data_IF_344515072263
#
_entry.id   IF_344515072263
#
_cell.length_a   1.000
_cell.length_b   1.000
_cell.length_c   1.000
_cell.angle_alpha   90.00
_cell.angle_beta   90.00
_cell.angle_gamma   90.00
#
_symmetry.space_group_name_H-M   'P 1'
#
loop_
_entity.id
_entity.type
_entity.pdbx_description
1 polymer ?
#
# COMPACT_ATOMS: atom_id res chain seq x y z
N UNK A 1 -9.30 17.34 7.25
CA UNK A 1 -8.56 16.74 7.47
C UNK A 1 -7.92 15.90 6.38
N UNK A 2 -6.90 16.47 6.23
CA UNK A 2 -5.48 16.15 4.74
C UNK A 2 -5.13 15.05 5.16
N UNK A 3 -4.91 14.18 6.49
CA UNK A 3 -4.53 12.93 6.54
C UNK A 3 -3.00 12.89 6.28
N UNK A 4 -2.49 11.74 6.04
CA UNK A 4 -0.82 11.61 6.12
C UNK A 4 -0.33 11.97 4.77
N UNK A 5 0.86 12.76 4.42
CA UNK A 5 1.40 13.30 3.53
C UNK A 5 3.00 12.78 3.84
N UNK A 6 3.34 12.73 4.46
CA UNK A 6 4.42 11.88 4.52
C UNK A 6 5.06 10.58 5.19
N UNK A 7 6.02 9.88 5.38
CA UNK A 7 6.43 8.77 6.38
C UNK A 7 5.57 7.34 6.18
N UNK A 8 5.11 7.13 4.47
CA UNK A 8 4.40 6.37 3.96
C UNK A 8 4.48 4.80 5.14
N UNK A 9 3.26 4.63 4.79
CA UNK A 9 4.01 2.88 4.96
C UNK A 9 3.68 2.82 7.10
N UNK A 10 3.73 3.33 7.76
CA UNK A 10 3.54 3.48 9.33
C UNK A 10 2.45 3.92 9.24
N UNK A 11 1.66 2.72 10.71
CA UNK A 11 0.26 3.25 11.31
C UNK A 11 -0.13 4.80 11.18
N UNK A 12 -1.41 5.04 10.86
CA UNK A 12 -2.16 5.83 10.94
C UNK A 12 -3.48 5.76 11.57
N UNK A 13 -4.16 6.83 12.10
CA UNK A 13 -5.49 6.72 12.61
C UNK A 13 -5.68 8.24 12.23
N UNK A 14 -6.54 8.77 11.86
CA UNK A 14 -7.00 9.94 11.96
C UNK A 14 -7.45 10.32 13.25
N UNK A 15 -7.56 11.42 13.86
CA UNK A 15 -8.07 12.05 15.36
C UNK A 15 -8.51 13.34 15.26
N UNK A 16 -9.32 13.19 15.80
CA UNK A 16 -10.52 14.86 16.09
C UNK A 16 -9.35 16.06 16.85
N UNK A 17 -9.21 16.56 15.22
CA UNK A 17 -8.20 17.65 15.81
C UNK A 17 -8.33 18.90 16.69
N UNK A 18 -9.59 19.18 16.86
CA UNK A 18 -10.64 20.01 17.71
C UNK A 18 -12.05 19.65 18.02
N UNK A 19 -12.56 20.09 18.95
CA UNK A 19 -13.58 20.54 19.53
C UNK A 19 -14.71 20.70 18.53
N UNK A 20 -14.71 22.08 18.32
CA UNK A 20 -15.38 22.93 17.34
C UNK A 20 -15.31 22.57 15.86
N UNK A 21 -14.45 21.54 15.55
CA UNK A 21 -14.69 21.49 14.00
C UNK A 21 -15.53 19.58 13.58
N UNK A 22 -16.02 19.97 12.88
CA UNK A 22 -16.93 18.57 12.90
C UNK A 22 -16.02 17.37 12.52
N UNK A 23 -16.28 16.11 13.29
CA UNK A 23 -15.67 14.81 13.61
C UNK A 23 -14.92 14.35 12.15
N UNK A 24 -13.73 13.37 11.88
CA UNK A 24 -13.86 12.74 10.74
C UNK A 24 -14.89 11.40 10.22
N UNK A 25 -14.64 11.52 8.78
CA UNK A 25 -15.73 11.01 8.21
C UNK A 25 -15.17 8.90 8.45
N UNK A 26 -16.50 8.63 9.42
CA UNK A 26 -16.07 6.97 9.83
C UNK A 26 -16.91 6.32 9.02
N UNK A 27 -15.68 4.89 8.59
CA UNK A 27 -16.61 4.23 7.33
C UNK A 27 -15.79 2.65 7.62
N UNK A 28 -16.73 1.70 7.17
CA UNK A 28 -16.09 0.60 7.45
C UNK A 28 -15.38 -0.22 6.30
N UNK A 29 -14.65 -1.44 5.83
CA UNK A 29 -14.00 -1.85 5.22
C UNK A 29 -15.19 -2.78 4.93
N UNK A 30 -15.83 -3.39 3.46
CA UNK A 30 -16.48 -4.20 3.20
C UNK A 30 -15.57 -5.02 2.19
N UNK A 31 -14.91 -6.50 2.62
CA UNK A 31 -13.81 -7.33 1.57
C UNK A 31 -15.01 -8.38 0.60
N UNK A 32 -15.96 -8.09 0.84
CA UNK A 32 -16.65 -9.24 -0.05
C UNK A 32 -16.45 -10.05 0.04
N UNK A 33 -16.01 -10.93 -0.93
CA UNK A 33 -15.82 -12.47 -0.96
C UNK A 33 -14.09 -12.52 -1.29
N UNK A 34 -13.39 -11.45 -1.21
CA UNK A 34 -12.20 -11.03 -1.51
C UNK A 34 -11.29 -12.17 0.18
N UNK A 35 -10.45 -13.00 -0.28
CA UNK A 35 -9.72 -13.03 0.74
C UNK A 35 -9.13 -12.73 1.76
N UNK A 36 -9.07 -12.15 2.36
CA UNK A 36 -8.27 -11.45 4.00
C UNK A 36 -6.81 -11.94 4.59
N UNK A 37 -6.01 -12.25 3.10
CA UNK A 37 -4.36 -12.65 3.55
C UNK A 37 -3.85 -11.08 3.64
N UNK A 38 -2.69 -11.69 4.33
CA UNK A 38 -1.70 -10.84 4.33
C UNK A 38 -0.50 -9.62 3.09
N UNK A 39 -0.86 -8.69 3.22
CA UNK A 39 -0.11 -8.04 1.65
C UNK A 39 -1.45 -7.99 0.39
N UNK A 40 -2.97 -8.43 0.72
CA UNK A 40 -3.40 -8.29 -0.35
C UNK A 40 -3.73 -6.76 -0.59
N UNK A 41 -4.23 -6.62 -1.97
CA UNK A 41 -4.70 -4.77 -2.26
C UNK A 41 -5.72 -4.41 -2.05
N UNK A 42 -6.79 -5.29 -1.28
CA UNK A 42 -7.97 -4.56 -0.53
C UNK A 42 -7.32 -3.78 0.48
N UNK A 43 -6.22 -4.40 1.03
CA UNK A 43 -5.82 -3.80 2.43
C UNK A 43 -4.86 -2.28 1.67
N UNK A 44 -3.68 -2.39 0.77
CA UNK A 44 -3.70 -1.52 0.39
C UNK A 44 -4.69 0.05 -0.36
N UNK A 45 -5.13 -0.39 -0.56
CA UNK A 45 -6.70 0.60 -0.76
C UNK A 45 -7.36 0.62 0.66
N UNK A 46 -7.26 0.59 1.92
CA UNK A 46 -7.88 0.65 3.12
C UNK A 46 -6.78 2.03 3.15
N UNK A 47 -5.32 1.40 2.79
CA UNK A 47 -4.45 1.84 3.47
C UNK A 47 -4.48 3.67 3.36
N UNK A 48 -4.66 3.42 1.60
CA UNK A 48 -4.90 4.88 0.86
C UNK A 48 -6.22 5.49 1.43
N UNK A 49 -7.19 5.03 2.01
CA UNK A 49 -8.18 5.90 2.41
C UNK A 49 -7.94 6.38 3.78
N UNK A 50 -7.16 5.32 4.39
CA UNK A 50 -6.81 5.69 5.88
C UNK A 50 -5.72 7.16 5.92
N UNK A 51 -4.58 6.66 5.17
CA UNK A 51 -3.90 7.77 4.79
C UNK A 51 -4.52 9.36 3.91
N UNK A 52 -5.72 9.00 3.25
CA UNK A 52 -6.39 10.36 3.19
C UNK A 52 -7.33 10.87 4.18
N UNK A 53 -7.44 10.49 5.15
CA UNK A 53 -8.21 10.64 6.23
C UNK A 53 -9.29 10.44 6.56
N UNK A 54 -9.26 8.98 6.49
CA UNK A 54 -10.89 8.48 7.01
C UNK A 54 -10.08 7.41 7.87
N UNK A 55 -11.34 8.21 8.68
CA UNK A 55 -11.42 7.16 9.91
C UNK A 55 -12.14 5.91 9.35
N UNK A 56 -11.26 4.75 9.76
CA UNK A 56 -11.50 3.32 9.19
C UNK A 56 -11.09 2.31 10.62
N UNK A 57 -11.61 1.73 11.15
CA UNK A 57 -11.21 1.05 12.18
C UNK A 57 -10.42 0.11 12.02
N UNK A 58 -8.88 -0.54 11.95
CA UNK A 58 -7.99 -1.29 11.54
C UNK A 58 -6.90 -1.53 12.14
N UNK A 59 -6.09 -2.48 11.81
CA UNK A 59 -4.83 -3.08 12.00
C UNK A 59 -3.58 -2.80 11.08
N UNK A 60 -2.13 -3.45 11.65
CA UNK A 60 -0.98 -3.58 10.51
C UNK A 60 -1.22 -4.81 9.98
N UNK A 61 -1.90 -5.83 11.00
CA UNK A 61 -1.75 -6.99 10.29
C UNK A 61 -2.15 -7.95 9.12
N UNK A 62 -2.48 -6.71 8.45
CA UNK A 62 -3.07 -7.49 6.83
C UNK A 62 -1.94 -6.46 5.73
N UNK A 63 -1.51 -5.56 6.35
CA UNK A 63 -0.67 -5.22 5.36
C UNK A 63 0.65 -5.64 5.01
N UNK A 64 1.52 -4.99 3.85
CA UNK A 64 2.61 -5.81 3.31
C UNK A 64 3.47 -5.42 4.50
N UNK A 65 4.52 -6.45 4.70
CA UNK A 65 5.59 -6.01 5.93
C UNK A 65 5.16 -6.65 7.18
N UNK A 66 3.94 -6.99 7.33
CA UNK A 66 3.65 -7.79 8.24
C UNK A 66 4.10 -8.99 9.13
N UNK A 67 4.90 -9.51 9.79
CA UNK A 67 5.43 -10.74 10.26
C UNK A 67 4.67 -11.41 11.43
N UNK A 68 3.76 -12.46 11.33
CA UNK A 68 3.43 -13.52 11.72
C UNK A 68 4.14 -14.19 12.63
N UNK A 69 5.56 -14.12 12.89
CA UNK A 69 6.18 -14.86 13.96
C UNK A 69 6.93 -13.38 14.97
N UNK A 70 6.97 -12.52 14.36
CA UNK A 70 7.60 -11.85 15.33
C UNK A 70 6.53 -10.59 15.83
N UNK A 71 5.31 -10.69 15.30
CA UNK A 71 4.41 -9.67 15.47
C UNK A 71 4.43 -8.81 15.12
N UNK A 72 5.47 -7.77 14.34
CA UNK A 72 5.93 -6.83 13.88
C UNK A 72 5.54 -6.44 12.53
N UNK A 73 5.10 -5.20 12.24
CA UNK A 73 5.29 -4.29 11.03
C UNK A 73 6.59 -3.58 10.58
N UNK A 74 6.76 -4.01 9.41
CA UNK A 74 8.01 -3.36 8.88
C UNK A 74 7.42 -1.85 7.59
N UNK A 75 7.35 -0.70 8.41
CA UNK A 75 6.47 0.15 7.44
C UNK A 75 7.95 0.59 6.24
N UNK A 76 8.96 0.16 6.11
CA UNK A 76 9.79 0.75 4.95
C UNK A 76 9.43 -0.42 4.10
N UNK A 77 9.09 -1.81 4.24
CA UNK A 77 8.41 -3.03 3.31
C UNK A 77 7.05 -2.03 2.68
N UNK A 78 6.18 -1.58 3.54
CA UNK A 78 4.79 -1.62 3.00
C UNK A 78 4.99 -0.11 2.22
N UNK A 79 5.80 1.06 2.68
CA UNK A 79 6.17 2.37 1.43
C UNK A 79 6.61 1.52 0.13
N UNK A 80 7.70 0.70 -0.28
CA UNK A 80 7.93 0.43 -0.88
C UNK A 80 6.76 -0.53 -2.18
N UNK A 81 5.89 -1.04 -1.73
CA UNK A 81 5.15 -1.66 -2.11
C UNK A 81 4.26 -0.25 -2.30
N UNK A 82 3.47 0.68 -1.42
CA UNK A 82 3.01 1.67 -1.92
C UNK A 82 3.57 2.33 -3.45
N UNK A 83 4.92 2.37 -3.31
CA UNK A 83 5.64 3.50 -4.40
C UNK A 83 6.13 2.24 -5.50
N UNK A 84 5.78 1.39 -5.59
CA UNK A 84 5.62 0.41 -6.40
C UNK A 84 6.98 -0.24 -6.83
N UNK A 85 7.69 -0.13 -5.98
CA UNK A 85 9.51 -0.73 -6.15
C UNK A 85 9.73 -1.90 -6.14
N UNK A 86 8.50 -2.41 -5.43
CA UNK A 86 8.86 -4.25 -6.15
C UNK A 86 8.44 -5.14 -7.19
N UNK A 87 8.04 -4.16 -7.92
CA UNK A 87 7.73 -3.96 -9.84
C UNK A 87 8.82 -3.42 -10.04
N UNK A 88 9.36 -2.43 -9.72
CA UNK A 88 11.06 -1.91 -10.53
C UNK A 88 11.44 -3.06 -10.19
N UNK A 89 12.01 -3.63 -9.00
CA UNK A 89 12.80 -4.29 -8.40
C UNK A 89 13.04 -5.88 -9.69
N UNK A 90 11.33 -6.00 -9.61
CA UNK A 90 11.49 -7.26 -10.22
C UNK A 90 11.47 -7.21 -12.20
N UNK A 91 11.24 -5.80 -12.13
CA UNK A 91 11.68 -5.59 -13.60
C UNK A 91 12.97 -5.49 -13.85
N UNK A 92 14.29 -4.94 -13.02
CA UNK A 92 15.29 -5.34 -13.16
C UNK A 92 15.85 -6.42 -13.11
N UNK A 93 15.73 -6.90 -11.95
CA UNK A 93 16.06 -8.91 -12.21
C UNK A 93 15.67 -9.17 -13.45
N UNK A 94 14.71 -8.86 -13.81
CA UNK A 94 14.16 -9.72 -15.46
C UNK A 94 14.73 -8.95 -16.52
N UNK A 95 15.37 -7.67 -16.34
CA UNK A 95 16.24 -7.40 -17.76
C UNK A 95 17.65 -7.66 -17.50
N UNK A 96 18.35 -8.50 -16.53
CA UNK A 96 19.27 -8.46 -16.57
C UNK A 96 19.20 -10.20 -17.08
N UNK A 97 18.26 -10.96 -16.08
CA UNK A 97 18.13 -12.40 -16.01
C UNK A 97 17.50 -12.73 -17.84
N UNK A 98 16.14 -12.62 -18.16
CA UNK A 98 15.54 -12.53 -19.23
C UNK A 98 15.44 -11.68 -19.71
N UNK A 99 16.21 -11.26 -21.03
CA UNK A 99 15.69 -9.69 -21.61
C UNK A 99 14.42 -10.26 -22.46
N UNK A 100 14.22 -11.18 -23.31
CA UNK A 100 13.24 -11.35 -24.24
C UNK A 100 11.94 -11.09 -23.21
N UNK A 101 11.67 -11.86 -22.49
CA UNK A 101 10.80 -12.10 -21.01
C UNK A 101 10.52 -10.88 -20.60
N UNK A 102 11.44 -9.81 -20.63
CA UNK A 102 11.46 -8.17 -19.86
C UNK A 102 10.09 -7.92 -21.18
N UNK A 103 10.81 -7.76 -22.21
CA UNK A 103 10.43 -7.05 -23.25
C UNK A 103 8.74 -7.39 -23.43
N UNK A 104 8.40 -8.61 -23.25
CA UNK A 104 7.44 -9.39 -23.27
C UNK A 104 6.34 -8.67 -22.21
N UNK A 105 6.85 -8.87 -20.74
CA UNK A 105 6.19 -8.65 -19.79
C UNK A 105 5.51 -7.14 -19.37
N UNK A 106 6.83 -6.53 -19.77
CA UNK A 106 6.59 -4.36 -19.86
C UNK A 106 6.44 -3.98 -20.80
N UNK A 107 6.11 -5.16 -22.29
CA UNK A 107 5.70 -4.35 -23.57
C UNK A 107 4.72 -3.18 -23.29
N UNK A 108 3.88 -2.62 -22.57
CA UNK A 108 2.96 -1.71 -22.19
C UNK A 108 3.66 -0.30 -22.07
N UNK A 109 4.76 -0.92 -20.68
CA UNK A 109 5.51 0.28 -20.06
C UNK A 109 6.30 0.72 -21.27
N UNK A 110 7.20 -0.14 -22.03
CA UNK A 110 8.23 0.55 -22.99
C UNK A 110 7.66 1.11 -24.23
N UNK A 111 6.15 0.76 -24.36
CA UNK A 111 5.36 1.44 -25.22
C UNK A 111 5.21 2.87 -25.50
N UNK A 112 5.16 3.11 -23.96
CA UNK A 112 4.87 4.52 -23.39
C UNK A 112 6.31 4.77 -22.95
N UNK A 113 7.40 4.56 -22.89
CA UNK A 113 8.38 5.19 -22.72
C UNK A 113 8.24 5.15 -21.42
N UNK A 114 8.50 4.11 -20.89
CA UNK A 114 8.10 4.50 -19.04
C UNK A 114 8.84 3.06 -18.85
N UNK A 115 10.44 3.43 -18.25
CA UNK A 115 11.13 2.24 -17.21
C UNK A 115 10.70 1.80 -16.44
N UNK A 116 9.79 0.46 -15.88
CA UNK A 116 9.35 -0.26 -14.94
C UNK A 116 9.16 -0.19 -13.94
#
# INVERSE_FOLDING_TARGET
YEGKTEELGEDYHVEHEDEDKPRPFKCFLDTGLVRTSTGARVFAALKGAVDGGLDIPHNEKRFAGYDLQDKSHDADTLERYIKGGVVAEYAEEMQEEEPEKYEQHFAKYLAEDFDP
#
